data_IF_083857371796
#
_entry.id   IF_083857371796
#
_cell.length_a   1.000
_cell.length_b   1.000
_cell.length_c   1.000
_cell.angle_alpha   90.00
_cell.angle_beta   90.00
_cell.angle_gamma   90.00
#
_symmetry.space_group_name_H-M   'P 1'
#
loop_
_entity.id
_entity.type
_entity.pdbx_description
1 polymer ?
#
# COMPACT_ATOMS: atom_id res chain seq x y z
N UNK A 1 2.85 -5.08 19.18
CA UNK A 1 3.80 -4.48 17.95
C UNK A 1 5.29 -3.68 18.95
N UNK A 2 4.64 -3.11 20.03
CA UNK A 2 6.00 -2.70 21.27
C UNK A 2 7.42 -3.43 21.20
N UNK A 3 6.84 -5.29 21.19
CA UNK A 3 8.09 -5.90 21.03
C UNK A 3 9.09 -6.05 19.68
N UNK A 4 8.10 -5.79 19.03
CA UNK A 4 9.18 -5.43 17.78
C UNK A 4 9.89 -4.62 17.13
N UNK A 5 9.81 -3.21 18.32
CA UNK A 5 11.29 -1.88 18.27
C UNK A 5 11.96 -2.58 19.06
N UNK A 6 12.43 -3.76 19.72
CA UNK A 6 13.10 -3.89 21.00
C UNK A 6 14.01 -4.48 19.69
N UNK A 7 13.64 -6.07 18.90
CA UNK A 7 14.30 -6.23 17.72
C UNK A 7 15.29 -5.75 17.05
N UNK A 8 14.34 -4.37 17.05
CA UNK A 8 15.05 -3.58 15.73
C UNK A 8 15.83 -2.57 15.60
N UNK A 9 16.22 -2.25 16.93
CA UNK A 9 16.53 -0.95 17.71
C UNK A 9 18.39 -1.17 17.34
N UNK A 10 18.99 -2.05 16.78
CA UNK A 10 19.77 -2.06 16.18
C UNK A 10 20.32 -2.01 14.93
N UNK A 11 18.74 -2.66 14.00
CA UNK A 11 18.38 -2.51 12.48
C UNK A 11 18.03 -0.68 12.14
N UNK A 12 17.55 -0.23 12.86
CA UNK A 12 16.84 1.25 12.15
C UNK A 12 18.17 2.00 12.10
N UNK A 13 19.77 1.81 11.99
CA UNK A 13 20.51 2.59 11.59
C UNK A 13 20.78 2.71 10.31
N UNK A 14 20.27 1.33 9.28
CA UNK A 14 21.10 0.49 8.52
C UNK A 14 19.90 0.40 7.20
N UNK A 15 20.34 1.67 6.17
CA UNK A 15 19.21 1.58 4.98
C UNK A 15 18.63 0.66 4.63
N UNK A 16 18.77 -0.71 4.79
CA UNK A 16 18.10 -1.68 4.55
C UNK A 16 16.94 -2.32 4.99
N UNK A 17 16.37 -2.17 6.34
CA UNK A 17 15.08 -2.70 6.87
C UNK A 17 13.93 -1.27 6.75
N UNK A 18 14.80 0.03 6.49
CA UNK A 18 14.09 0.83 6.44
C UNK A 18 13.65 1.21 4.89
N UNK A 19 14.12 1.25 4.15
CA UNK A 19 13.75 0.33 2.11
C UNK A 19 12.34 -0.79 2.27
N UNK A 20 12.88 -1.86 2.83
CA UNK A 20 11.93 -3.32 3.00
C UNK A 20 10.66 -2.51 3.88
N UNK A 21 10.94 -1.80 5.32
CA UNK A 21 9.88 -1.55 5.42
C UNK A 21 8.82 -0.41 4.69
N UNK A 22 9.43 0.63 3.85
CA UNK A 22 8.76 0.95 2.92
C UNK A 22 8.69 0.52 1.84
N UNK A 23 9.36 -1.07 1.26
CA UNK A 23 8.37 -1.07 0.29
C UNK A 23 6.85 -1.90 0.58
N UNK A 24 7.13 -2.15 1.67
CA UNK A 24 5.95 -3.35 2.70
C UNK A 24 5.14 -2.43 2.91
N UNK A 25 5.44 -1.47 3.06
CA UNK A 25 4.11 0.29 3.18
C UNK A 25 3.80 0.41 1.86
N UNK A 26 4.57 0.32 0.73
CA UNK A 26 4.10 0.86 -0.39
C UNK A 26 2.70 -0.01 -0.75
N UNK A 27 2.89 -1.45 -0.56
CA UNK A 27 1.60 -1.89 -0.87
C UNK A 27 0.02 -1.28 -0.11
N UNK A 28 0.35 -0.80 1.01
CA UNK A 28 -1.33 -0.01 1.74
C UNK A 28 -1.16 1.37 0.72
N UNK A 29 -0.10 1.84 0.47
CA UNK A 29 -0.64 3.33 -0.67
C UNK A 29 -1.24 2.48 -1.82
N UNK A 30 -0.56 1.75 -2.30
CA UNK A 30 -1.37 1.46 -3.66
C UNK A 30 -2.86 0.98 -3.20
N UNK A 31 -3.13 0.15 -2.66
CA UNK A 31 -4.33 -0.19 -1.84
C UNK A 31 -5.31 0.47 -2.23
N UNK A 32 -5.14 2.06 -1.18
CA UNK A 32 -5.79 3.02 -0.95
C UNK A 32 -5.74 3.56 -2.28
N UNK A 33 -5.24 3.61 -2.68
CA UNK A 33 -5.06 4.21 -4.50
C UNK A 33 -6.13 3.63 -5.06
N UNK A 34 -6.26 2.19 -5.50
CA UNK A 34 -7.06 1.17 -6.14
C UNK A 34 -8.33 2.06 -5.29
N UNK A 35 -9.22 1.78 -4.32
CA UNK A 35 -9.62 2.38 -3.56
C UNK A 35 -10.85 3.26 -4.11
N UNK A 36 -10.40 4.47 -3.60
CA UNK A 36 -10.20 5.89 -4.22
C UNK A 36 -10.87 5.57 -5.41
N UNK A 37 -10.19 4.76 -6.41
CA UNK A 37 -10.85 4.65 -8.11
C UNK A 37 -11.77 4.33 -8.15
N UNK A 38 -12.06 2.69 -7.26
CA UNK A 38 -13.18 2.22 -7.35
C UNK A 38 -14.77 2.59 -6.90
N UNK A 39 -14.02 3.51 -5.76
CA UNK A 39 -15.45 4.35 -5.25
C UNK A 39 -15.88 5.44 -5.90
N UNK A 40 -15.33 6.09 -7.19
CA UNK A 40 -15.86 7.07 -7.53
C UNK A 40 -16.67 6.47 -9.22
N UNK A 41 -15.95 5.41 -9.24
CA UNK A 41 -17.11 4.93 -10.69
C UNK A 41 -17.99 3.96 -10.16
N UNK A 42 -18.25 3.99 -8.90
CA UNK A 42 -19.43 2.65 -8.39
C UNK A 42 -20.55 3.51 -7.71
N UNK A 43 -21.90 3.06 -7.84
CA UNK A 43 -23.13 3.48 -7.35
C UNK A 43 -22.89 4.52 -5.77
N UNK A 44 -23.84 4.81 -5.56
CA UNK A 44 -23.49 6.04 -4.10
C UNK A 44 -23.13 5.44 -3.20
N UNK A 45 -23.81 4.01 -2.66
CA UNK A 45 -23.80 3.10 -1.60
C UNK A 45 -22.25 2.22 -1.64
N UNK A 46 -22.16 2.01 -2.68
CA UNK A 46 -20.48 1.59 -2.76
C UNK A 46 -19.66 2.95 -2.80
N UNK A 47 -19.95 4.08 -3.41
CA UNK A 47 -18.73 4.80 -2.84
C UNK A 47 -18.48 5.22 -1.50
N UNK A 48 -19.61 5.00 -0.39
CA UNK A 48 -19.49 5.97 0.71
C UNK A 48 -18.40 4.64 1.26
N UNK A 49 -18.76 2.95 0.87
CA UNK A 49 -17.73 2.20 0.87
C UNK A 49 -16.53 2.09 0.68
N UNK A 50 -15.95 2.58 -0.89
CA UNK A 50 -15.01 2.57 -0.90
C UNK A 50 -14.06 3.95 -0.07
N UNK A 51 -14.49 4.97 0.01
CA UNK A 51 -14.30 6.10 0.55
C UNK A 51 -13.49 5.77 1.79
N UNK A 52 -14.92 4.90 2.89
CA UNK A 52 -14.49 4.67 3.78
C UNK A 52 -13.12 3.12 4.32
N UNK A 53 -12.99 2.84 2.96
CA UNK A 53 -12.13 1.77 3.32
C UNK A 53 -10.62 2.72 2.87
N UNK A 54 -10.53 3.42 1.64
CA UNK A 54 -9.53 4.63 1.32
C UNK A 54 -9.32 4.91 2.93
N UNK A 55 -9.51 5.79 3.68
CA UNK A 55 -9.77 6.62 4.66
C UNK A 55 -9.14 5.73 5.88
N UNK A 56 -9.79 4.51 5.99
CA UNK A 56 -9.08 3.75 6.81
C UNK A 56 -7.58 3.00 6.62
N UNK A 57 -7.65 2.78 5.29
CA UNK A 57 -6.17 2.63 4.80
C UNK A 57 -5.11 3.94 5.20
N UNK A 58 -5.71 4.73 4.95
CA UNK A 58 -4.91 6.24 5.41
C UNK A 58 -4.67 6.51 6.79
N UNK A 59 -5.66 6.06 7.68
CA UNK A 59 -5.25 6.04 9.10
C UNK A 59 -4.39 4.74 9.40
N UNK A 60 -4.47 3.20 8.70
CA UNK A 60 -3.96 2.82 8.68
C UNK A 60 -2.15 2.11 8.78
N UNK A 61 -1.70 3.60 7.78
CA UNK A 61 -0.29 4.28 7.35
C UNK A 61 0.03 5.41 8.75
N UNK A 62 -0.75 5.74 9.64
CA UNK A 62 -0.48 6.84 10.49
C UNK A 62 0.87 6.38 11.53
N UNK A 63 1.62 7.19 11.65
CA UNK A 63 2.58 6.94 12.22
C UNK A 63 1.72 7.10 13.97
N UNK A 64 1.96 5.30 15.28
CA UNK A 64 1.44 5.60 16.44
C UNK A 64 1.24 7.18 16.73
N UNK A 65 0.59 7.99 17.54
CA UNK A 65 0.50 9.10 18.33
C UNK A 65 1.86 9.11 19.03
N UNK A 66 2.45 8.09 19.71
CA UNK A 66 4.13 8.25 20.21
C UNK A 66 5.33 8.68 19.05
N UNK A 67 4.75 7.97 17.90
CA UNK A 67 5.33 7.98 16.59
C UNK A 67 5.14 9.72 16.02
N UNK A 68 4.38 10.39 16.31
CA UNK A 68 3.64 11.84 15.86
C UNK A 68 4.72 12.60 16.28
N UNK A 69 4.89 12.69 17.76
CA UNK A 69 5.90 13.70 18.33
C UNK A 69 7.53 13.89 18.09
N UNK A 70 7.73 12.68 17.46
CA UNK A 70 9.22 12.09 17.02
C UNK A 70 9.33 11.91 15.01
N UNK A 71 8.51 12.62 14.48
CA UNK A 71 7.98 12.35 13.13
C UNK A 71 9.18 12.82 12.16
N UNK A 72 9.77 13.73 12.71
CA UNK A 72 11.13 14.41 12.03
C UNK A 72 12.41 13.72 12.37
N UNK A 73 12.56 12.49 13.45
CA UNK A 73 13.42 12.67 14.72
C UNK A 73 13.96 10.96 14.45
N UNK A 74 12.56 10.37 13.48
CA UNK A 74 12.85 9.25 13.21
C UNK A 74 12.37 8.28 11.16
N UNK A 75 13.74 8.43 11.01
CA UNK A 75 13.28 8.00 9.65
C UNK A 75 11.96 7.25 9.17
N UNK A 76 11.67 6.25 10.26
CA UNK A 76 10.53 5.35 9.84
C UNK A 76 9.52 5.56 9.97
N UNK A 77 9.34 6.72 11.02
CA UNK A 77 8.32 7.59 11.36
C UNK A 77 7.58 9.07 10.23
N UNK A 78 8.85 9.28 9.91
CA UNK A 78 9.13 10.22 8.19
C UNK A 78 8.16 9.63 7.33
N UNK A 79 8.62 8.01 6.92
CA UNK A 79 8.28 7.22 6.10
C UNK A 79 6.57 7.39 5.64
N UNK A 80 6.60 6.78 7.19
CA UNK A 80 5.16 6.24 7.46
C UNK A 80 3.97 7.52 7.16
N UNK A 81 4.49 8.68 7.73
CA UNK A 81 3.55 9.76 7.86
C UNK A 81 3.80 10.57 6.12
N UNK A 82 4.81 10.45 5.28
CA UNK A 82 4.76 10.88 4.47
C UNK A 82 4.13 9.72 3.10
N UNK A 83 4.33 8.52 3.14
CA UNK A 83 3.32 7.89 3.01
C UNK A 83 1.38 7.95 2.97
N UNK A 84 1.69 8.43 4.21
CA UNK A 84 -0.26 8.88 4.38
C UNK A 84 -0.68 10.06 4.09
N UNK A 85 0.29 11.08 3.59
CA UNK A 85 -0.27 12.18 3.12
C UNK A 85 -0.50 11.82 1.36
N UNK A 86 0.51 11.09 1.08
CA UNK A 86 0.86 10.54 -0.49
C UNK A 86 -0.54 10.07 -0.43
N UNK A 87 -0.82 8.96 -0.05
CA UNK A 87 -1.82 8.49 0.14
C UNK A 87 -3.15 9.89 -0.24
N UNK A 88 -3.24 10.47 1.02
CA UNK A 88 -4.60 11.68 1.28
C UNK A 88 -4.33 12.28 0.02
N UNK A 89 -3.51 12.72 -0.49
CA UNK A 89 -3.43 13.46 -1.64
C UNK A 89 -3.76 13.09 -2.90
N UNK A 90 -3.68 11.87 -3.29
CA UNK A 90 -3.52 10.88 -4.02
C UNK A 90 -5.44 10.59 -4.21
N UNK A 91 -5.79 10.21 -3.52
CA UNK A 91 -7.58 10.03 -3.27
C UNK A 91 -8.10 11.37 -3.55
N UNK A 92 -7.94 12.57 -2.40
CA UNK A 92 -8.42 13.52 -2.93
C UNK A 92 -8.04 14.00 -4.66
N UNK A 93 -7.03 13.77 -4.86
CA UNK A 93 -7.12 14.21 -6.60
C UNK A 93 -7.96 12.99 -7.68
N UNK A 94 -7.96 12.27 -7.04
CA UNK A 94 -8.53 10.58 -7.86
C UNK A 94 -10.53 11.73 -7.47
N UNK A 95 -10.83 11.88 -6.24
CA UNK A 95 -12.03 12.08 -6.24
C UNK A 95 -12.43 13.75 -7.09
N UNK A 96 -11.84 14.57 -6.72
CA UNK A 96 -12.23 15.83 -7.78
C UNK A 96 -11.70 15.73 -8.99
N UNK A 97 -10.66 15.11 -9.62
CA UNK A 97 -10.47 14.99 -11.54
C UNK A 97 -10.32 13.37 -11.71
N UNK A 98 -11.51 13.06 -12.03
CA UNK A 98 -11.66 11.41 -12.45
C UNK A 98 -11.30 11.93 -14.02
N UNK A 99 -10.69 12.35 -14.47
CA UNK A 99 -10.37 12.75 -16.49
C UNK A 99 -9.05 12.02 -16.46
N UNK A 100 -8.56 11.25 -15.73
CA UNK A 100 -6.81 10.90 -16.04
C UNK A 100 -6.84 9.98 -16.24
N UNK A 101 -5.60 9.11 -17.38
CA UNK A 101 -5.49 7.77 -18.02
C UNK A 101 -5.54 6.91 -17.10
N UNK A 102 -6.43 6.69 -16.54
CA UNK A 102 -6.74 5.72 -15.15
C UNK A 102 -6.08 4.23 -15.52
N UNK A 103 -6.01 3.48 -16.75
CA UNK A 103 -6.11 2.61 -16.79
C UNK A 103 -4.39 2.46 -16.86
N UNK A 104 -3.46 3.40 -17.70
CA UNK A 104 -2.13 3.01 -17.14
C UNK A 104 -1.71 3.17 -16.29
N UNK A 105 -2.44 4.32 -15.66
CA UNK A 105 -1.65 4.60 -13.76
C UNK A 105 -2.34 3.33 -13.13
N UNK A 106 -3.56 2.94 -12.95
CA UNK A 106 -3.70 1.30 -12.41
C UNK A 106 -2.89 0.06 -12.89
N UNK A 107 -2.50 -0.28 -14.22
CA UNK A 107 -1.39 -0.80 -14.22
C UNK A 107 -0.33 -0.60 -13.68
N UNK A 108 0.04 0.78 -13.70
CA UNK A 108 1.54 0.36 -12.92
C UNK A 108 1.19 0.61 -11.62
N UNK A 109 0.41 0.89 -11.44
CA UNK A 109 0.07 0.85 -9.58
C UNK A 109 0.20 -0.66 -9.16
N UNK A 110 -0.38 -1.83 -10.24
CA UNK A 110 -0.70 -3.02 -9.61
C UNK A 110 0.68 -3.59 -10.09
N UNK A 111 1.49 -3.35 -11.17
CA UNK A 111 2.63 -3.76 -11.47
C UNK A 111 3.41 -3.48 -10.49
N UNK A 112 3.83 -1.68 -10.18
CA UNK A 112 4.46 -1.43 -8.60
C UNK A 112 4.37 -2.48 -7.58
N UNK A 113 3.22 -3.14 -7.25
CA UNK A 113 2.66 -3.53 -5.97
C UNK A 113 2.65 -4.82 -6.14
N UNK A 114 2.91 -5.75 -7.22
CA UNK A 114 3.72 -6.77 -7.71
C UNK A 114 5.46 -6.86 -7.18
N UNK A 115 5.70 -5.95 -7.88
CA UNK A 115 7.20 -5.67 -7.47
C UNK A 115 7.86 -5.56 -5.82
N UNK A 116 7.34 -4.66 -5.52
CA UNK A 116 7.22 -4.31 -4.08
C UNK A 116 6.90 -5.21 -2.98
N UNK A 117 6.00 -5.80 -3.48
CA UNK A 117 5.66 -7.33 -2.60
C UNK A 117 6.93 -8.46 -2.90
N UNK A 118 7.14 -8.75 -3.80
CA UNK A 118 8.56 -9.77 -4.05
C UNK A 118 9.88 -9.25 -3.75
N UNK A 119 10.06 -7.91 -3.60
CA UNK A 119 11.30 -6.87 -3.24
C UNK A 119 11.39 -7.20 -1.58
N UNK A 120 10.03 -6.63 -0.96
CA UNK A 120 9.41 -6.52 0.47
C UNK A 120 9.82 -7.97 1.08
N UNK A 121 8.88 -8.55 0.51
CA UNK A 121 9.00 -10.40 1.07
C UNK A 121 10.17 -11.19 0.87
N UNK A 122 11.21 -10.59 0.07
CA UNK A 122 12.61 -10.85 -0.55
C UNK A 122 13.49 -10.47 0.81
N UNK A 123 13.64 -9.60 1.03
CA UNK A 123 14.39 -8.31 1.79
C UNK A 123 14.17 -9.23 3.24
N UNK A 124 12.64 -9.52 3.53
CA UNK A 124 12.23 -9.59 4.83
C UNK A 124 12.79 -11.17 5.17
N UNK A 125 13.03 -11.81 4.34
CA UNK A 125 13.52 -13.33 4.49
C UNK A 125 14.39 -13.68 4.69
N UNK A 126 15.01 -12.43 3.93
CA UNK A 126 17.29 -12.50 3.78
C UNK A 126 17.34 -11.78 5.50
N UNK A 127 16.68 -11.24 6.06
CA UNK A 127 16.97 -10.63 6.90
C UNK A 127 16.96 -11.43 8.05
N UNK A 128 15.70 -12.21 8.32
CA UNK A 128 14.84 -13.24 9.26
C UNK A 128 15.56 -14.70 9.14
N UNK A 129 16.38 -14.99 7.81
CA UNK A 129 17.37 -15.84 7.32
C UNK A 129 18.86 -15.40 8.43
N UNK A 130 19.38 -13.95 8.32
CA UNK A 130 20.15 -13.31 8.88
C UNK A 130 20.56 -13.87 10.43
N UNK A 131 18.80 -13.53 10.89
CA UNK A 131 18.78 -13.92 12.36
C UNK A 131 18.27 -15.11 12.84
N UNK A 132 18.57 -16.10 11.85
CA UNK A 132 18.29 -17.41 12.49
C UNK A 132 16.63 -17.96 12.49
N UNK A 133 15.53 -17.15 12.06
CA UNK A 133 14.26 -16.91 12.55
C UNK A 133 13.36 -17.79 11.28
N UNK A 134 12.72 -18.65 11.51
CA UNK A 134 12.22 -19.35 10.31
C UNK A 134 11.01 -18.78 10.89
N UNK A 135 10.65 -18.10 9.57
CA UNK A 135 9.49 -17.59 9.64
C UNK A 135 7.98 -17.63 7.77
N UNK A 136 6.84 -18.19 8.20
CA UNK A 136 6.10 -18.68 7.15
C UNK A 136 5.58 -16.86 6.63
N UNK A 137 6.57 -16.66 5.85
CA UNK A 137 6.03 -15.46 5.04
C UNK A 137 5.11 -15.40 3.87
N UNK A 138 5.55 -16.74 3.26
CA UNK A 138 4.61 -17.28 1.93
C UNK A 138 3.28 -16.97 1.90
N UNK A 139 2.69 -16.89 3.08
CA UNK A 139 1.53 -17.16 3.04
C UNK A 139 0.31 -15.68 2.71
N UNK A 140 1.14 -14.80 3.63
CA UNK A 140 0.51 -13.05 3.31
C UNK A 140 0.84 -12.80 2.35
N UNK A 141 1.60 -13.34 1.55
CA UNK A 141 2.71 -12.78 0.28
C UNK A 141 1.66 -13.33 -0.94
N UNK A 142 1.37 -14.20 -0.86
CA UNK A 142 0.72 -15.30 -1.95
C UNK A 142 -0.98 -14.39 -1.81
N UNK A 143 -1.44 -13.95 -0.55
CA UNK A 143 -2.84 -13.56 -0.49
C UNK A 143 -3.07 -11.97 -1.22
N UNK A 144 -1.90 -11.11 -0.98
CA UNK A 144 -1.71 -10.21 -1.28
C UNK A 144 -1.39 -10.06 -3.25
N UNK A 145 -0.58 -10.80 -3.62
CA UNK A 145 -0.65 -11.23 -5.06
C UNK A 145 -2.08 -11.33 -5.81
N UNK A 146 -2.62 -12.61 -5.37
CA UNK A 146 -4.28 -12.73 -5.34
C UNK A 146 -4.99 -11.83 -5.78
N UNK A 147 -4.89 -10.93 -4.88
CA UNK A 147 -5.39 -9.43 -4.64
C UNK A 147 -5.24 -8.85 -5.97
N UNK A 148 -3.85 -8.83 -6.63
CA UNK A 148 -3.28 -7.85 -7.41
C UNK A 148 -3.66 -8.15 -8.55
N UNK A 149 -3.94 -9.40 -8.73
CA UNK A 149 -3.88 -10.14 -9.80
C UNK A 149 -5.51 -10.19 -10.14
N UNK A 150 -6.57 -9.97 -8.85
CA UNK A 150 -8.11 -10.59 -9.35
C UNK A 150 -8.58 -8.65 -9.48
N UNK A 151 -7.43 -7.66 -8.97
CA UNK A 151 -7.84 -6.41 -9.91
C UNK A 151 -7.62 -6.10 -10.92
N UNK A 152 -6.32 -6.49 -11.51
CA UNK A 152 -5.83 -6.57 -13.01
C UNK A 152 -7.54 -7.22 -13.60
N UNK A 153 -7.81 -8.54 -13.29
CA UNK A 153 -9.18 -9.00 -13.79
C UNK A 153 -10.38 -8.05 -13.55
N UNK A 154 -10.53 -7.62 -13.25
CA UNK A 154 -11.73 -6.64 -12.79
C UNK A 154 -11.60 -5.08 -13.30
N UNK A 155 -10.33 -4.73 -13.76
CA UNK A 155 -9.76 -3.91 -14.44
C UNK A 155 -10.33 -4.06 -16.08
N UNK A 156 -9.70 -5.05 -16.26
CA UNK A 156 -10.03 -5.51 -18.10
C UNK A 156 -11.77 -5.53 -18.02
N UNK A 157 -12.02 -6.62 -17.53
CA UNK A 157 -13.57 -6.80 -17.52
C UNK A 157 -14.59 -5.37 -17.12
N UNK A 158 -14.38 -4.29 -16.42
CA UNK A 158 -14.91 -2.59 -16.48
C UNK A 158 -14.51 -2.26 -17.94
N UNK A 159 -13.54 -2.23 -18.47
CA UNK A 159 -12.76 -1.95 -19.63
C UNK A 159 -14.04 -2.19 -21.07
N UNK A 160 -14.05 -3.56 -20.92
CA UNK A 160 -14.94 -4.36 -22.19
C UNK A 160 -16.38 -3.92 -22.07
N UNK A 161 -16.96 -3.82 -21.33
CA UNK A 161 -18.27 -3.07 -20.59
C UNK A 161 -18.52 -1.84 -21.23
N UNK A 162 -17.50 -1.08 -21.19
CA UNK A 162 -17.79 0.44 -21.57
C UNK A 162 -17.57 0.61 -23.10
N UNK A 163 -16.54 -0.50 -23.85
CA UNK A 163 -16.32 -0.05 -25.06
C UNK A 163 -17.92 -1.20 -25.84
N UNK A 164 -18.19 -1.57 -25.02
CA UNK A 164 -19.86 -2.35 -25.71
C UNK A 164 -20.87 -1.15 -25.44
N UNK A 165 -21.07 -0.50 -24.76
CA UNK A 165 -22.05 0.44 -24.56
C UNK A 165 -21.98 2.18 -25.07
N UNK A 166 -20.96 2.38 -26.09
CA UNK A 166 -20.52 3.48 -26.57
C UNK A 166 -20.64 3.46 -28.02
#
# INVERSE_FOLDING_TARGET
MAEWNSILATSQQSTLPLIISGLLRLHLFIMTVIAAFYAMKSRISFRVAGLLVASLLILSQLPPVNGIANIFNDNNNAQQFGLAILSLICTVGIITKPQWPWVIFIIGLVIGGIISTIGGVWGSLDALNTLNISAALSIGAAGILILYILFLVLVFITRSQQTERG
#
